data_IF_903110907725
#
_entry.id   IF_903110907725
#
_cell.length_a   1.000
_cell.length_b   1.000
_cell.length_c   1.000
_cell.angle_alpha   90.00
_cell.angle_beta   90.00
_cell.angle_gamma   90.00
#
_symmetry.space_group_name_H-M   'P 1'
#
loop_
_entity.id
_entity.type
_entity.pdbx_description
1 polymer ?
#
# COMPACT_ATOMS: atom_id res chain seq x y z
N UNK A 1 -14.38 -16.82 5.50
CA UNK A 1 -15.39 -15.62 6.26
C UNK A 1 -14.47 -15.19 7.58
N UNK A 2 -13.57 -16.17 7.54
CA UNK A 2 -12.45 -15.77 9.40
C UNK A 2 -11.75 -14.21 9.18
N UNK A 3 -11.77 -14.43 7.41
CA UNK A 3 -10.68 -13.20 7.27
C UNK A 3 -11.85 -11.67 7.31
N UNK A 4 -12.99 -11.56 7.18
CA UNK A 4 -13.78 -10.92 6.88
C UNK A 4 -13.78 -9.85 8.88
N UNK A 5 -14.37 -11.27 9.50
CA UNK A 5 -14.51 -10.82 11.16
C UNK A 5 -13.18 -10.24 11.61
N UNK A 6 -11.95 -10.45 11.10
CA UNK A 6 -10.54 -9.91 11.64
C UNK A 6 -10.58 -8.16 11.20
N UNK A 7 -10.45 -8.16 10.19
CA UNK A 7 -10.76 -6.92 9.19
C UNK A 7 -12.06 -6.17 10.28
N UNK A 8 -12.59 -6.43 10.22
CA UNK A 8 -14.10 -5.74 11.33
C UNK A 8 -14.02 -5.21 12.43
N UNK A 9 -12.68 -6.22 13.39
CA UNK A 9 -12.71 -5.96 14.25
C UNK A 9 -11.28 -5.19 14.84
N UNK A 10 -10.48 -5.27 14.16
CA UNK A 10 -9.63 -4.30 14.13
C UNK A 10 -9.71 -3.05 14.60
N UNK A 11 -10.94 -1.93 14.14
CA UNK A 11 -11.26 -0.57 14.54
C UNK A 11 -11.81 -0.42 15.77
N UNK A 12 -12.07 -1.79 16.75
CA UNK A 12 -12.63 -1.51 18.15
C UNK A 12 -11.72 -1.86 18.98
N UNK A 13 -10.60 -2.25 18.84
CA UNK A 13 -9.06 -2.10 19.59
C UNK A 13 -8.14 -0.99 19.63
N UNK A 14 -8.82 -0.27 18.86
CA UNK A 14 -8.45 1.46 18.35
C UNK A 14 -8.82 2.69 19.46
N UNK A 15 -9.30 1.91 20.59
CA UNK A 15 -9.74 3.14 21.75
C UNK A 15 -8.49 3.80 22.44
N UNK A 16 -7.89 4.62 22.57
CA UNK A 16 -6.34 5.42 22.94
C UNK A 16 -5.22 5.97 22.01
N UNK A 17 -5.03 5.83 20.80
CA UNK A 17 -4.43 6.11 20.35
C UNK A 17 -4.73 6.34 18.75
N UNK A 18 -4.32 7.69 18.38
CA UNK A 18 -4.29 8.10 16.75
C UNK A 18 -4.16 7.24 15.50
N UNK A 19 -5.22 6.32 15.89
CA UNK A 19 -4.19 4.91 14.86
C UNK A 19 -5.28 5.41 13.38
N UNK A 20 -3.76 6.23 12.52
CA UNK A 20 -4.91 7.01 11.15
C UNK A 20 -4.62 6.01 9.99
N UNK A 21 -5.95 5.22 9.69
CA UNK A 21 -5.96 4.25 8.04
C UNK A 21 -6.12 5.09 7.02
N UNK A 22 -5.49 4.72 6.07
CA UNK A 22 -5.94 5.43 4.60
C UNK A 22 -6.37 4.19 3.73
N UNK A 23 -7.32 4.71 2.95
CA UNK A 23 -6.88 3.10 1.51
C UNK A 23 -7.42 4.11 0.47
N UNK A 24 -7.04 3.73 -0.82
CA UNK A 24 -7.17 4.54 -1.73
C UNK A 24 -7.30 3.63 -3.63
N UNK A 25 -7.46 3.91 -3.94
CA UNK A 25 -7.88 3.58 -5.75
C UNK A 25 -7.14 4.35 -6.46
N UNK A 26 -6.56 4.52 -7.26
CA UNK A 26 -5.93 4.92 -8.63
C UNK A 26 -5.65 4.23 -9.55
N UNK A 27 -5.72 4.73 -10.60
CA UNK A 27 -5.62 4.26 -12.15
C UNK A 27 -3.93 5.10 -12.47
N UNK A 28 -3.27 3.83 -12.48
CA UNK A 28 -2.02 3.73 -13.07
C UNK A 28 -1.87 3.14 -14.74
N UNK A 29 -0.80 3.85 -15.69
CA UNK A 29 -0.45 3.58 -16.59
C UNK A 29 1.28 3.54 -16.45
N UNK A 30 1.72 2.47 -17.38
CA UNK A 30 3.00 2.37 -17.19
C UNK A 30 3.79 1.86 -18.60
N UNK A 31 5.25 2.60 -18.86
CA UNK A 31 5.50 1.91 -19.85
C UNK A 31 6.85 0.76 -19.72
N UNK A 32 6.77 -0.55 -19.91
CA UNK A 32 7.49 -1.21 -19.75
C UNK A 32 8.81 -1.25 -21.15
N UNK A 33 9.60 -2.07 -20.66
CA UNK A 33 10.65 -2.88 -21.66
C UNK A 33 10.74 -4.09 -21.35
N UNK A 34 10.35 -4.87 -22.33
CA UNK A 34 10.11 -6.34 -22.40
C UNK A 34 10.91 -7.05 -23.03
N UNK A 35 12.50 -7.60 -23.07
CA UNK A 35 13.03 -8.31 -23.72
C UNK A 35 13.59 -6.86 -25.25
N UNK A 36 13.71 -6.17 -25.29
CA UNK A 36 14.11 -4.81 -26.09
C UNK A 36 12.55 -4.56 -26.98
N UNK A 37 11.53 -5.03 -26.65
CA UNK A 37 10.09 -4.34 -26.87
C UNK A 37 9.49 -3.40 -25.87
N UNK A 38 8.84 -2.41 -26.21
CA UNK A 38 8.39 -1.44 -25.62
C UNK A 38 6.96 -2.03 -25.40
N UNK A 39 6.30 -1.88 -24.04
CA UNK A 39 4.68 -2.90 -23.73
C UNK A 39 4.01 -1.20 -23.37
N UNK A 40 2.92 -1.33 -23.52
CA UNK A 40 2.10 -0.08 -22.40
C UNK A 40 1.36 -0.98 -21.79
N UNK A 41 1.28 -0.74 -20.57
CA UNK A 41 0.05 -1.16 -19.51
C UNK A 41 -0.52 -0.47 -18.67
N UNK A 42 -1.58 -1.21 -18.22
CA UNK A 42 -2.42 -0.10 -17.25
C UNK A 42 -3.32 -0.66 -16.06
N UNK A 43 -3.68 -0.40 -15.02
CA UNK A 43 -4.66 -1.20 -14.38
C UNK A 43 -4.75 -0.44 -13.12
N UNK A 44 -5.68 -0.56 -11.79
CA UNK A 44 -6.02 -0.52 -10.91
C UNK A 44 -4.55 -0.48 -9.57
N UNK A 45 -4.67 0.72 -9.26
CA UNK A 45 -3.24 0.39 -8.13
C UNK A 45 -4.28 0.54 -6.72
N UNK A 46 -4.09 -0.24 -5.74
CA UNK A 46 -4.78 0.15 -4.38
C UNK A 46 -3.45 0.21 -3.45
N UNK A 47 -4.56 1.27 -2.64
CA UNK A 47 -2.48 2.01 -1.73
C UNK A 47 -3.55 1.71 -0.71
N UNK A 48 -2.78 0.86 0.52
CA UNK A 48 -3.17 1.06 2.23
C UNK A 48 -2.21 1.82 3.18
N UNK A 49 -2.63 2.30 3.83
CA UNK A 49 -1.65 2.71 4.87
C UNK A 49 -2.33 2.96 6.44
N UNK A 50 -1.40 2.67 7.15
CA UNK A 50 -1.95 3.01 8.67
C UNK A 50 -0.62 3.49 9.36
N UNK A 51 -1.02 4.79 10.08
CA UNK A 51 0.03 5.43 11.02
C UNK A 51 -0.13 4.41 12.15
N UNK A 52 0.42 4.15 12.98
CA UNK A 52 0.42 3.33 14.65
C UNK A 52 1.24 4.24 15.48
N UNK A 53 1.39 4.48 16.49
CA UNK A 53 1.98 4.82 17.54
C UNK A 53 3.29 4.30 17.70
N UNK A 54 3.41 2.69 17.49
CA UNK A 54 5.00 2.43 17.10
C UNK A 54 5.56 2.58 15.84
N UNK A 55 4.90 3.01 14.64
CA UNK A 55 5.18 2.69 13.24
C UNK A 55 4.01 2.90 12.29
N UNK A 56 4.48 2.93 11.40
CA UNK A 56 3.36 3.39 9.81
C UNK A 56 3.81 1.87 9.13
N UNK A 57 2.88 1.62 8.56
CA UNK A 57 2.85 0.37 7.24
C UNK A 57 2.18 0.89 6.38
N UNK A 58 2.77 0.97 5.22
CA UNK A 58 2.19 1.27 3.64
C UNK A 58 2.45 -0.03 3.15
N UNK A 59 1.05 -0.01 2.11
CA UNK A 59 1.43 -1.27 1.19
C UNK A 59 0.67 -0.57 -0.12
N UNK A 60 1.10 -0.93 -1.04
CA UNK A 60 0.51 -0.94 -3.07
C UNK A 60 0.56 -2.63 -3.24
N UNK A 61 -1.03 -2.09 -4.21
CA UNK A 61 -0.98 -3.55 -4.91
C UNK A 61 -1.26 -3.22 -6.18
N UNK A 62 -0.81 -3.63 -7.43
CA UNK A 62 -1.29 -3.22 -8.42
C UNK A 62 -0.90 -4.70 -9.55
N UNK A 63 -2.06 -4.71 -10.43
CA UNK A 63 -1.66 -5.50 -12.09
C UNK A 63 -2.33 -4.21 -12.94
N UNK A 64 -1.05 -4.40 -13.94
CA UNK A 64 -1.20 -3.78 -14.91
C UNK A 64 -1.28 -4.65 -15.81
N UNK A 65 -1.72 -4.24 -16.87
CA UNK A 65 -2.28 -5.23 -18.36
C UNK A 65 -1.87 -4.42 -19.72
N UNK A 66 -1.56 -5.37 -20.31
CA UNK A 66 -1.27 -4.57 -21.98
C UNK A 66 -0.32 -4.60 -22.89
N UNK A 67 -0.39 -4.59 -23.89
CA UNK A 67 0.22 -5.08 -25.26
C UNK A 67 0.92 -6.27 -24.89
N UNK A 68 0.01 -7.32 -24.30
CA UNK A 68 0.11 -8.85 -23.90
C UNK A 68 1.29 -8.69 -22.74
N UNK A 69 1.85 -8.06 -22.58
CA UNK A 69 2.44 -8.03 -20.84
C UNK A 69 1.64 -7.70 -19.57
N UNK A 70 1.75 -8.15 -18.55
CA UNK A 70 1.07 -8.38 -17.21
C UNK A 70 2.45 -7.95 -16.30
N UNK A 71 2.08 -7.03 -15.65
CA UNK A 71 3.40 -6.22 -14.70
C UNK A 71 2.33 -6.28 -13.09
N UNK A 72 2.75 -6.98 -12.22
CA UNK A 72 2.26 -7.31 -10.67
C UNK A 72 3.42 -6.10 -10.12
N UNK A 73 3.05 -5.62 -9.51
CA UNK A 73 3.51 -4.72 -8.05
C UNK A 73 3.06 -4.63 -7.27
N UNK A 74 3.48 -5.13 -5.99
CA UNK A 74 3.63 -5.38 -4.76
C UNK A 74 4.23 -4.52 -3.54
N UNK A 75 4.10 -4.14 -2.74
CA UNK A 75 5.20 -3.24 -2.24
C UNK A 75 4.13 -3.30 -0.19
N UNK A 76 5.19 -3.66 0.59
CA UNK A 76 5.17 -3.27 2.03
C UNK A 76 6.16 -2.93 2.55
N UNK A 77 5.97 -1.49 2.95
CA UNK A 77 6.68 -0.56 3.82
C UNK A 77 6.34 -0.41 5.44
N UNK A 78 7.53 -0.76 6.46
CA UNK A 78 7.06 -0.94 7.53
C UNK A 78 8.32 0.32 8.32
N UNK A 79 7.69 1.81 8.74
CA UNK A 79 8.29 2.73 8.90
C UNK A 79 8.32 3.14 9.86
N UNK A 80 9.50 3.16 11.11
CA UNK A 80 9.37 3.53 12.17
C UNK A 80 9.12 4.85 12.53
N UNK A 81 8.65 5.79 13.63
CA UNK A 81 9.12 6.97 13.28
C UNK A 81 10.36 7.36 14.02
N UNK A 82 11.15 8.26 13.89
CA UNK A 82 12.35 9.00 13.90
C UNK A 82 12.27 9.39 15.29
N UNK A 83 12.40 9.73 16.67
CA UNK A 83 12.56 10.31 17.98
C UNK A 83 13.56 10.94 18.04
N UNK A 84 12.82 12.27 17.11
CA UNK A 84 13.80 13.33 17.09
C UNK A 84 14.31 14.05 18.93
N UNK A 85 15.58 13.17 19.31
CA UNK A 85 15.72 13.51 20.50
C UNK A 85 16.08 15.04 20.29
N UNK A 86 15.66 15.81 19.84
CA UNK A 86 15.79 17.61 19.90
C UNK A 86 15.76 18.02 21.49
N UNK A 87 16.74 17.72 22.88
CA UNK A 87 17.10 18.78 23.95
C UNK A 87 18.25 18.56 24.11
N UNK A 88 19.00 19.61 23.19
CA UNK A 88 20.03 20.50 24.21
C UNK A 88 19.58 21.72 24.14
#
# INVERSE_FOLDING_TARGET
>A
MIAIAIIACFPMASQARDVQTYVGVNYERGHLNVGGHQANVGGLKFLSASELGWGNIKGTASTLTGDGADYDHYSLGVEKPIVESAQC
#
